data_IF_594337815638
#
_entry.id   IF_594337815638
#
_cell.length_a   1.000
_cell.length_b   1.000
_cell.length_c   1.000
_cell.angle_alpha   90.00
_cell.angle_beta   90.00
_cell.angle_gamma   90.00
#
_symmetry.space_group_name_H-M   'P 1'
#
loop_
_entity.id
_entity.type
_entity.pdbx_description
1 polymer ?
#
# COMPACT_ATOMS: atom_id res chain seq x y z
N UNK A 1 -5.46 -8.77 26.61
CA UNK A 1 -5.39 -9.00 25.42
C UNK A 1 -4.28 -8.84 24.63
N UNK A 2 -3.48 -9.55 24.00
CA UNK A 2 -2.29 -9.33 23.09
C UNK A 2 -2.40 -9.23 21.51
N UNK A 3 -1.76 -9.02 21.19
CA UNK A 3 -1.84 -8.48 19.64
C UNK A 3 -0.65 -9.65 19.38
N UNK A 4 -0.79 -10.26 18.24
CA UNK A 4 0.24 -11.17 17.88
C UNK A 4 1.06 -10.63 16.63
N UNK A 5 0.05 -9.41 16.16
CA UNK A 5 1.37 -8.46 14.63
C UNK A 5 0.33 -6.99 15.19
N UNK A 6 1.44 -6.12 15.12
CA UNK A 6 1.24 -4.57 14.93
C UNK A 6 1.89 -4.24 13.34
N UNK A 7 1.57 -2.80 13.07
CA UNK A 7 1.89 -2.13 11.82
C UNK A 7 2.51 -0.79 11.98
N UNK A 8 3.51 -0.25 11.72
CA UNK A 8 3.59 0.57 11.86
C UNK A 8 4.02 1.55 10.69
N UNK A 9 2.94 2.67 10.28
CA UNK A 9 3.77 3.54 9.17
C UNK A 9 4.18 4.67 9.00
N UNK A 10 5.96 4.81 8.97
CA UNK A 10 6.40 5.93 9.24
C UNK A 10 6.99 6.26 7.73
N UNK A 11 6.00 6.14 6.50
CA UNK A 11 6.24 6.51 5.50
C UNK A 11 6.49 8.07 5.01
N UNK A 12 5.76 8.78 5.79
CA UNK A 12 5.21 10.15 5.58
C UNK A 12 6.63 10.97 6.39
N UNK A 13 7.34 10.12 6.97
CA UNK A 13 8.79 10.70 7.40
C UNK A 13 10.04 10.93 6.56
N UNK A 14 10.97 11.73 6.97
CA UNK A 14 12.62 11.38 6.27
C UNK A 14 12.80 9.60 6.68
N UNK A 15 13.88 9.37 5.55
CA UNK A 15 13.88 7.89 5.47
C UNK A 15 14.56 7.38 6.91
N UNK A 16 15.36 8.37 7.18
CA UNK A 16 16.31 7.89 8.86
C UNK A 16 14.75 7.87 9.78
N UNK A 17 13.89 8.99 10.03
CA UNK A 17 13.14 9.03 10.62
C UNK A 17 12.11 7.96 10.67
N UNK A 18 11.64 7.25 9.55
CA UNK A 18 11.00 6.32 9.65
C UNK A 18 11.70 5.05 10.00
N UNK A 19 12.87 4.67 9.41
CA UNK A 19 13.51 3.70 10.51
C UNK A 19 13.97 3.57 11.62
N UNK A 20 14.29 5.16 12.00
CA UNK A 20 14.50 4.99 13.83
C UNK A 20 12.82 4.81 14.60
N UNK A 21 12.26 5.26 13.81
CA UNK A 21 10.54 4.84 14.40
C UNK A 21 10.28 3.29 14.74
N UNK A 22 10.49 2.99 13.32
CA UNK A 22 9.71 1.22 12.85
C UNK A 22 10.71 0.59 14.30
N UNK A 23 12.22 0.95 13.91
CA UNK A 23 13.15 -0.10 14.70
C UNK A 23 12.59 0.38 15.99
N UNK A 24 12.30 1.36 16.76
CA UNK A 24 11.92 1.21 18.13
C UNK A 24 10.57 0.91 18.51
N UNK A 25 9.14 0.42 17.51
CA UNK A 25 8.27 -0.48 17.76
C UNK A 25 8.65 -2.06 17.34
N UNK A 26 9.50 -2.08 16.66
CA UNK A 26 10.29 -3.87 16.42
C UNK A 26 10.80 -4.05 17.50
N UNK A 27 11.86 -3.22 18.06
CA UNK A 27 12.67 -3.74 19.80
C UNK A 27 11.54 -4.11 21.18
N UNK A 28 10.31 -3.16 20.79
CA UNK A 28 9.67 -3.23 21.85
C UNK A 28 8.38 -4.32 21.37
N UNK A 29 8.44 -4.67 20.19
CA UNK A 29 7.12 -5.61 19.99
C UNK A 29 7.70 -6.80 20.09
N UNK A 30 8.76 -7.08 19.54
CA UNK A 30 9.56 -8.61 19.50
C UNK A 30 9.95 -9.09 21.23
N UNK A 31 10.11 -8.10 21.99
CA UNK A 31 10.17 -8.57 23.56
C UNK A 31 9.17 -9.65 23.72
N UNK A 32 7.78 -9.35 23.01
CA UNK A 32 6.41 -9.97 23.53
C UNK A 32 6.03 -10.97 22.35
N UNK A 33 6.78 -11.50 21.19
CA UNK A 33 6.83 -12.21 20.41
C UNK A 33 5.46 -11.62 19.51
N UNK A 34 5.71 -10.51 19.22
CA UNK A 34 4.79 -9.92 18.38
C UNK A 34 5.51 -9.26 16.85
N UNK A 35 4.99 -9.82 15.87
CA UNK A 35 5.43 -9.45 14.67
C UNK A 35 4.89 -7.62 13.93
N UNK A 36 6.24 -7.15 13.46
CA UNK A 36 5.80 -6.02 13.34
C UNK A 36 5.77 -5.92 11.88
N UNK A 37 5.37 -5.14 11.15
CA UNK A 37 4.76 -4.70 9.77
C UNK A 37 5.01 -3.34 9.93
N UNK A 38 6.25 -3.07 8.77
CA UNK A 38 6.73 -1.73 8.46
C UNK A 38 6.22 -0.93 6.90
N UNK A 39 6.78 0.04 6.86
CA UNK A 39 5.93 0.87 5.34
C UNK A 39 6.78 1.51 5.02
N UNK A 40 7.12 1.29 3.25
CA UNK A 40 8.63 1.93 2.93
C UNK A 40 7.91 2.71 1.68
N UNK A 41 7.78 4.18 1.39
CA UNK A 41 7.47 4.33 0.14
C UNK A 41 5.50 5.27 0.48
N UNK A 42 5.42 6.01 -0.20
CA UNK A 42 3.73 6.77 0.46
C UNK A 42 2.78 6.17 -0.75
N UNK A 43 1.64 5.48 -0.15
CA UNK A 43 0.53 5.80 -0.99
C UNK A 43 -0.29 6.58 -0.69
N UNK A 44 -0.75 7.38 -2.25
CA UNK A 44 -1.85 8.15 -2.51
C UNK A 44 -3.56 7.62 -1.58
N UNK A 45 -4.10 8.51 -1.71
CA UNK A 45 -5.64 8.57 -1.07
C UNK A 45 -5.57 9.41 0.24
N UNK A 46 -6.44 8.67 0.85
CA UNK A 46 -7.31 9.11 2.36
C UNK A 46 -7.42 7.91 2.96
N UNK A 47 -6.67 7.58 4.32
CA UNK A 47 -6.88 6.44 5.19
C UNK A 47 -6.96 7.24 6.74
N UNK A 48 -8.31 6.87 7.29
CA UNK A 48 -8.57 7.40 8.50
C UNK A 48 -7.91 9.26 8.56
N UNK A 49 -6.85 9.79 9.53
CA UNK A 49 -6.73 11.11 9.11
C UNK A 49 -5.59 11.46 8.34
N UNK A 50 -4.70 10.56 7.48
CA UNK A 50 -4.12 10.42 6.70
C UNK A 50 -4.15 10.71 5.39
N UNK A 51 -3.96 11.86 4.69
CA UNK A 51 -4.04 11.53 2.96
C UNK A 51 -2.34 11.97 2.46
N UNK A 52 -2.46 11.70 1.52
CA UNK A 52 -1.55 12.01 -0.03
C UNK A 52 -2.16 11.98 -1.41
N UNK A 53 -1.55 13.24 -1.53
CA UNK A 53 -2.02 13.57 -3.33
C UNK A 53 -1.15 12.92 -4.06
N UNK A 54 -0.29 12.41 -3.79
CA UNK A 54 1.25 11.57 -4.37
C UNK A 54 1.75 10.51 -4.09
N UNK A 55 1.54 9.67 -5.08
CA UNK A 55 2.51 7.99 -4.49
C UNK A 55 3.73 8.53 -4.52
N UNK A 56 4.50 7.65 -3.55
CA UNK A 56 6.14 7.84 -3.61
C UNK A 56 6.66 6.28 -4.15
N UNK A 57 6.76 6.29 -5.00
CA UNK A 57 7.44 4.46 -5.11
C UNK A 57 8.36 4.20 -4.27
N UNK A 58 8.37 2.95 -3.62
CA UNK A 58 9.58 2.46 -3.11
C UNK A 58 10.68 1.96 -3.79
N UNK A 59 11.75 2.48 -3.28
CA UNK A 59 13.08 1.84 -3.86
C UNK A 59 13.64 1.14 -3.42
N UNK A 60 13.63 -0.12 -4.47
CA UNK A 60 13.98 -1.21 -4.14
C UNK A 60 15.46 -1.50 -3.77
N UNK A 61 16.28 -0.40 -3.74
CA UNK A 61 17.68 -0.74 -2.95
C UNK A 61 17.38 -0.10 -1.88
N UNK A 62 16.37 0.47 -1.08
CA UNK A 62 15.94 0.88 0.26
C UNK A 62 15.73 0.09 0.77
N UNK A 63 14.82 -0.79 0.38
CA UNK A 63 14.56 -1.85 0.85
C UNK A 63 15.37 -2.78 1.59
N UNK A 64 16.23 -3.45 1.08
CA UNK A 64 17.08 -4.43 1.80
C UNK A 64 18.12 -3.67 3.45
N UNK A 65 18.08 -2.51 3.03
CA UNK A 65 18.90 -1.43 4.08
C UNK A 65 17.80 -1.18 5.42
N UNK A 66 16.74 -0.78 4.78
CA UNK A 66 15.51 -0.64 5.80
C UNK A 66 14.84 -1.93 6.64
N UNK A 67 15.11 -2.59 6.05
CA UNK A 67 14.80 -4.10 6.52
C UNK A 67 16.22 -4.88 7.66
N UNK A 68 17.24 -4.25 7.01
CA UNK A 68 18.26 -4.69 7.75
C UNK A 68 18.50 -3.88 9.11
N UNK A 69 18.23 -2.55 8.84
CA UNK A 69 18.48 -1.93 9.90
C UNK A 69 17.00 -1.28 10.82
N UNK A 70 15.74 -2.09 10.98
CA UNK A 70 14.78 -2.08 11.44
C UNK A 70 14.53 -3.25 11.84
N UNK A 71 14.57 -4.52 11.26
CA UNK A 71 14.52 -5.67 12.02
C UNK A 71 13.00 -5.96 11.62
N UNK A 72 12.19 -5.28 10.76
CA UNK A 72 10.60 -5.88 10.81
C UNK A 72 10.43 -7.01 10.08
N UNK A 73 9.37 -7.93 10.58
CA UNK A 73 8.84 -8.88 10.06
C UNK A 73 8.47 -9.16 8.49
N UNK A 74 7.78 -8.07 7.87
CA UNK A 74 6.83 -7.79 6.89
C UNK A 74 7.42 -6.47 6.31
N UNK A 75 6.89 -6.22 5.33
CA UNK A 75 7.15 -4.51 4.33
C UNK A 75 5.86 -3.83 4.03
N UNK A 76 5.01 -3.37 4.39
CA UNK A 76 4.19 -2.84 2.84
C UNK A 76 5.01 -1.71 1.93
N UNK A 77 5.23 -2.09 0.46
CA UNK A 77 5.55 -0.87 -0.25
C UNK A 77 4.48 -0.46 -1.35
N UNK A 78 5.10 0.35 -1.98
CA UNK A 78 4.04 1.46 -2.59
C UNK A 78 4.39 1.01 -4.16
N UNK A 79 3.98 0.10 -4.85
CA UNK A 79 4.05 0.16 -6.06
C UNK A 79 2.78 0.68 -7.27
N UNK A 80 1.73 1.72 -6.68
CA UNK A 80 0.82 2.50 -7.33
C UNK A 80 -0.64 2.51 -6.91
N UNK A 81 -0.71 1.32 -5.87
CA UNK A 81 -2.00 1.38 -5.36
C UNK A 81 -2.34 2.32 -4.67
N UNK A 82 -3.93 2.61 -3.97
CA UNK A 82 -4.33 3.58 -3.44
C UNK A 82 -5.07 3.43 -2.18
N UNK A 83 -5.34 4.13 -1.12
CA UNK A 83 -6.34 3.36 -0.13
C UNK A 83 -7.47 4.20 -0.80
N UNK A 84 -8.67 3.92 -0.23
CA UNK A 84 -10.21 4.13 -0.47
C UNK A 84 -10.61 3.73 -1.36
N UNK A 85 -11.85 3.61 -1.62
CA UNK A 85 -12.68 3.33 -2.68
C UNK A 85 -12.73 4.06 -4.55
N UNK A 86 -12.16 5.47 -3.96
CA UNK A 86 -11.76 6.30 -5.16
C UNK A 86 -10.14 6.17 -5.54
N UNK A 87 -9.76 5.67 -5.70
CA UNK A 87 -8.44 5.26 -5.52
C UNK A 87 -7.65 5.77 -6.71
N UNK A 88 -8.19 6.37 -7.75
CA UNK A 88 -7.32 6.99 -8.79
C UNK A 88 -8.98 7.43 -9.58
N UNK A 89 -8.01 8.75 -9.78
CA UNK A 89 -9.05 10.13 -10.50
C UNK A 89 -9.27 9.50 -12.11
N UNK A 90 -10.49 9.88 -12.71
CA UNK A 90 -10.72 9.54 -13.97
C UNK A 90 -9.69 10.09 -14.79
N UNK A 91 -8.67 11.30 -14.70
CA UNK A 91 -8.17 11.91 -15.32
C UNK A 91 -6.52 10.75 -15.50
N UNK A 92 -6.72 10.07 -14.16
CA UNK A 92 -5.51 8.92 -14.39
C UNK A 92 -5.24 7.41 -15.03
N UNK A 93 -6.97 7.38 -15.48
CA UNK A 93 -7.65 6.20 -15.94
C UNK A 93 -7.65 6.39 -17.68
N UNK A 94 -7.72 5.15 -18.22
CA UNK A 94 -7.75 5.32 -19.22
C UNK A 94 -9.14 4.36 -19.54
N UNK A 95 -9.72 4.26 -20.55
CA UNK A 95 -11.21 3.77 -20.67
C UNK A 95 -10.64 2.51 -21.77
N UNK A 96 -11.45 1.81 -21.39
CA UNK A 96 -11.72 0.48 -22.57
C UNK A 96 -12.98 0.70 -23.53
N UNK A 97 -13.02 -0.46 -24.61
CA UNK A 97 -13.81 -0.67 -25.85
C UNK A 97 -15.45 -0.28 -24.91
N UNK A 98 -15.76 -0.81 -23.94
CA UNK A 98 -16.66 -0.85 -22.87
C UNK A 98 -16.75 0.82 -22.16
N UNK A 99 -16.05 1.50 -21.98
CA UNK A 99 -16.51 3.21 -22.04
C UNK A 99 -15.91 3.08 -20.17
N UNK A 100 -15.37 2.13 -19.83
CA UNK A 100 -15.49 1.30 -18.25
C UNK A 100 -13.55 2.13 -17.92
N UNK A 101 -13.31 3.00 -16.76
CA UNK A 101 -12.39 3.48 -16.35
C UNK A 101 -11.40 2.05 -15.90
N UNK A 102 -10.39 1.89 -16.85
CA UNK A 102 -9.21 1.37 -16.08
C UNK A 102 -7.71 1.88 -15.69
N UNK A 103 -7.20 1.37 -14.45
CA UNK A 103 -6.64 2.47 -13.82
C UNK A 103 -4.93 1.84 -14.89
N UNK A 104 -4.11 2.89 -14.22
CA UNK A 104 -2.17 2.84 -14.83
C UNK A 104 -2.26 1.12 -14.00
N UNK A 105 -1.27 0.62 -15.19
CA UNK A 105 -0.44 -1.03 -14.26
C UNK A 105 0.18 -0.76 -13.04
N UNK A 106 0.50 -1.67 -12.46
CA UNK A 106 0.79 -1.66 -10.97
C UNK A 106 2.65 -1.45 -11.23
N UNK A 107 3.58 -1.12 -10.31
CA UNK A 107 4.73 -1.18 -11.28
C UNK A 107 5.65 -2.47 -10.62
N UNK A 108 4.59 -3.75 -11.11
CA UNK A 108 5.26 -4.78 -10.52
C UNK A 108 7.05 -5.48 -11.06
N UNK A 109 7.74 -4.43 -11.43
CA UNK A 109 9.16 -4.16 -11.64
C UNK A 109 9.88 -4.05 -10.40
N UNK A 110 9.08 -3.35 -9.45
CA UNK A 110 9.80 -2.58 -7.93
C UNK A 110 9.50 -3.83 -7.52
N UNK A 111 8.33 -4.90 -7.30
CA UNK A 111 7.83 -6.44 -6.87
C UNK A 111 9.27 -7.20 -6.97
N UNK A 112 9.01 -7.19 -8.10
CA UNK A 112 9.99 -8.19 -9.13
C UNK A 112 11.69 -8.09 -8.64
N UNK A 113 12.17 -6.90 -8.41
CA UNK A 113 13.20 -6.34 -7.88
C UNK A 113 13.85 -6.68 -6.51
N UNK A 114 12.37 -6.20 -5.80
CA UNK A 114 12.54 -6.39 -4.59
C UNK A 114 13.09 -8.21 -4.11
N UNK A 115 12.17 -9.41 -4.65
CA UNK A 115 11.85 -10.77 -4.13
C UNK A 115 13.15 -11.28 -4.68
N UNK A 116 13.93 -10.43 -5.91
CA UNK A 116 14.93 -11.05 -5.87
C UNK A 116 15.74 -10.67 -5.18
N UNK A 117 16.00 -9.69 -4.56
CA UNK A 117 17.36 -8.90 -3.78
C UNK A 117 16.78 -9.25 -2.28
N UNK A 118 15.75 -9.84 -1.78
CA UNK A 118 15.25 -10.42 -0.48
C UNK A 118 14.44 -11.57 -1.04
N UNK A 119 14.68 -12.82 -1.24
CA UNK A 119 13.80 -14.09 -1.55
C UNK A 119 13.01 -14.35 -0.38
N UNK A 120 12.19 -14.47 -0.74
CA UNK A 120 10.81 -14.76 0.44
C UNK A 120 10.68 -13.99 1.81
N UNK A 121 10.96 -12.91 1.57
CA UNK A 121 10.74 -11.93 2.71
C UNK A 121 9.37 -11.43 2.19
N UNK A 122 8.24 -10.93 3.28
CA UNK A 122 7.23 -10.92 3.39
C UNK A 122 6.57 -9.97 2.97
N UNK A 123 6.55 -9.44 2.01
CA UNK A 123 5.68 -8.19 1.20
C UNK A 123 4.52 -8.14 1.18
N UNK A 124 3.66 -6.84 1.81
CA UNK A 124 2.48 -6.45 1.99
C UNK A 124 1.96 -4.96 0.51
N UNK A 125 1.09 -5.17 0.34
CA UNK A 125 0.16 -4.73 -0.99
C UNK A 125 -0.79 -3.43 0.03
N UNK A 126 -1.09 -2.58 0.35
CA UNK A 126 -2.01 -1.97 0.91
C UNK A 126 -2.29 -1.23 -0.13
N UNK A 127 -4.02 -1.09 -0.25
CA UNK A 127 -4.81 -0.32 -1.40
C UNK A 127 -5.54 -1.51 -3.02
N UNK A 128 -4.93 -2.29 -2.64
CA UNK A 128 -4.58 -3.34 -3.24
C UNK A 128 -6.05 -3.77 -4.07
N UNK A 129 -7.16 -3.65 -3.03
CA UNK A 129 -8.37 -4.31 -3.15
C UNK A 129 -8.99 -3.86 -4.51
N UNK A 130 -9.72 -4.75 -5.23
CA UNK A 130 -10.63 -4.40 -6.82
C UNK A 130 -11.98 -4.01 -5.95
N UNK A 131 -12.72 -3.03 -6.88
CA UNK A 131 -13.97 -2.09 -6.72
C UNK A 131 -14.84 -2.78 -7.67
N UNK A 132 -15.35 -3.76 -7.83
CA UNK A 132 -16.10 -4.48 -8.60
C UNK A 132 -17.33 -3.42 -9.08
N UNK A 133 -17.38 -3.22 -10.40
CA UNK A 133 -18.84 -2.11 -10.76
C UNK A 133 -19.71 -2.66 -10.49
N UNK A 134 -20.43 -3.74 -10.65
CA UNK A 134 -22.00 -4.04 -10.48
C UNK A 134 -21.97 -3.84 -8.39
N UNK A 135 -21.22 -3.64 -7.74
CA UNK A 135 -21.59 -3.41 -6.45
C UNK A 135 -21.48 -1.70 -6.19
N UNK A 136 -20.57 -1.25 -6.99
CA UNK A 136 -21.03 0.19 -6.90
C UNK A 136 -22.09 1.02 -7.87
N UNK A 137 -22.79 0.07 -9.05
CA UNK A 137 -24.23 0.51 -9.27
C UNK A 137 -24.74 -0.07 -7.82
N UNK A 138 -24.78 -1.14 -7.80
CA UNK A 138 -26.27 -1.19 -6.23
C UNK A 138 -25.85 -0.02 -5.77
N UNK A 139 -24.59 0.13 -4.80
CA UNK A 139 -24.79 1.04 -3.70
C UNK A 139 -25.13 2.55 -4.16
N UNK A 140 -24.92 3.38 -5.42
CA UNK A 140 -25.16 4.17 -6.04
C UNK A 140 -26.45 4.49 -5.93
N UNK A 141 -27.35 3.45 -6.76
CA UNK A 141 -28.75 3.16 -7.14
C UNK A 141 -29.64 3.22 -6.06
N UNK A 142 -28.90 3.44 -4.42
CA UNK A 142 -29.65 3.04 -3.13
C UNK A 142 -28.94 4.27 -1.83
N UNK A 143 -28.15 5.26 -2.97
CA UNK A 143 -28.23 6.98 -2.52
C UNK A 143 -26.52 6.71 -1.96
N UNK A 144 -25.63 5.61 -2.19
CA UNK A 144 -25.12 6.17 -2.09
C UNK A 144 -23.76 7.23 -3.23
N UNK A 145 -22.25 7.52 -3.09
CA UNK A 145 -21.86 8.33 -3.77
C UNK A 145 -20.30 7.81 -4.09
N UNK A 146 -20.10 6.75 -4.81
CA UNK A 146 -19.09 5.76 -5.24
C UNK A 146 -19.56 6.18 -7.33
N UNK A 147 -19.91 7.42 -7.24
CA UNK A 147 -19.47 7.56 -9.12
C UNK A 147 -17.90 7.42 -9.62
N UNK A 148 -17.62 7.05 -10.74
CA UNK A 148 -16.22 6.81 -10.82
C UNK A 148 -15.41 6.21 -10.02
N UNK A 149 -15.93 5.03 -9.15
CA UNK A 149 -14.63 4.46 -7.77
C UNK A 149 -14.06 3.26 -9.09
N UNK A 150 -13.15 3.28 -8.87
CA UNK A 150 -12.24 2.73 -9.56
C UNK A 150 -11.14 2.04 -8.64
N UNK A 151 -11.32 0.50 -8.76
CA UNK A 151 -10.06 -0.41 -7.75
C UNK A 151 -8.77 -1.35 -9.08
N UNK A 152 -8.41 -1.73 -8.21
CA UNK A 152 -7.24 -2.75 -8.70
C UNK A 152 -8.18 -3.93 -9.55
N UNK A 153 -7.76 -3.75 -11.32
CA UNK A 153 -8.63 -5.05 -11.81
C UNK A 153 -8.18 -5.86 -11.08
N UNK A 154 -8.90 -7.27 -10.80
CA UNK A 154 -8.54 -8.57 -10.36
C UNK A 154 -7.68 -9.58 -11.60
N UNK A 155 -7.66 -9.17 -12.95
CA UNK A 155 -6.52 -9.71 -13.56
C UNK A 155 -4.92 -9.45 -13.04
N UNK A 156 -4.95 -8.00 -12.28
CA UNK A 156 -3.38 -7.64 -11.86
C UNK A 156 -2.99 -7.95 -10.42
#
# INVERSE_FOLDING_TARGET
>A
MGFSSVMIDGSHLPYDENVALTKQVVDYAHQFDVTVEGELGVLAGVEDEVSAEHHTYTDPADVIDFVSKTGVDSLAISIGTSHGANKFKPEQCTRNAEGILVPPELRFDILAEIEKKLPGFPIVLHGASSVPQEYVKIINTHGGALKDAVGIPEEQ
#
